data_IF_711284719285
#
_entry.id   IF_711284719285
#
_cell.length_a   1.000
_cell.length_b   1.000
_cell.length_c   1.000
_cell.angle_alpha   90.00
_cell.angle_beta   90.00
_cell.angle_gamma   90.00
#
_symmetry.space_group_name_H-M   'P 1'
#
loop_
_entity.id
_entity.type
_entity.pdbx_description
1 polymer ?
#
# COMPACT_ATOMS: atom_id res chain seq x y z
N UNK A 1 -17.32 11.14 -14.23
CA UNK A 1 -17.08 10.69 -12.96
C UNK A 1 -16.21 9.45 -13.34
N UNK A 2 -14.51 9.58 -13.10
CA UNK A 2 -13.60 8.24 -13.02
C UNK A 2 -13.03 7.80 -11.72
N UNK A 3 -13.66 8.06 -10.90
CA UNK A 3 -13.39 7.30 -9.61
C UNK A 3 -13.80 6.31 -9.26
N UNK A 4 -13.12 5.28 -9.98
CA UNK A 4 -12.87 3.52 -10.08
C UNK A 4 -11.64 2.91 -10.44
N UNK A 5 -10.76 3.72 -10.95
CA UNK A 5 -9.37 3.18 -11.23
C UNK A 5 -8.40 3.79 -10.73
N UNK A 6 -7.53 3.06 -9.58
CA UNK A 6 -6.32 3.32 -9.20
C UNK A 6 -5.42 2.92 -10.81
N UNK A 7 -4.75 4.19 -10.92
CA UNK A 7 -3.57 4.14 -11.85
C UNK A 7 -2.59 4.03 -11.37
N UNK A 8 -1.67 3.15 -11.41
CA UNK A 8 -0.31 2.53 -11.00
C UNK A 8 0.84 3.10 -11.70
N UNK A 9 1.84 3.99 -11.44
CA UNK A 9 2.81 4.09 -12.02
C UNK A 9 4.15 3.07 -12.56
N UNK A 10 3.88 2.11 -12.06
CA UNK A 10 5.36 1.21 -11.73
C UNK A 10 3.86 -0.22 -11.47
N UNK A 11 4.73 -1.54 -11.73
CA UNK A 11 4.43 -2.76 -11.34
C UNK A 11 4.66 -3.29 -9.87
N UNK A 12 5.52 -2.18 -8.97
CA UNK A 12 5.92 -2.85 -7.84
C UNK A 12 5.17 -1.65 -7.08
N UNK A 13 4.57 -0.35 -7.05
CA UNK A 13 3.37 0.21 -6.46
C UNK A 13 2.27 -0.77 -6.11
N UNK A 14 1.77 -0.81 -7.32
CA UNK A 14 0.62 -2.30 -7.63
C UNK A 14 0.70 -3.14 -6.46
N UNK A 15 1.77 -3.99 -6.91
CA UNK A 15 2.14 -4.93 -5.89
C UNK A 15 2.31 -4.50 -4.42
N UNK A 16 2.68 -3.35 -4.20
CA UNK A 16 2.94 -2.75 -2.67
C UNK A 16 1.26 -2.72 -2.22
N UNK A 17 0.42 -1.61 -3.21
CA UNK A 17 -0.83 -1.45 -2.62
C UNK A 17 -1.92 -2.35 -3.02
N UNK A 18 -1.38 -3.60 -3.38
CA UNK A 18 -1.75 -4.88 -3.56
C UNK A 18 -2.22 -5.94 -2.30
N UNK A 19 -0.68 -5.61 -1.44
CA UNK A 19 -0.37 -6.35 -0.29
C UNK A 19 -1.09 -4.93 0.46
N UNK A 20 -1.12 -4.08 0.88
CA UNK A 20 -1.68 -2.82 1.65
C UNK A 20 -3.31 -3.96 1.58
N UNK A 21 -4.04 -3.66 0.44
CA UNK A 21 -5.55 -4.36 0.68
C UNK A 21 -5.81 -5.83 1.01
N UNK A 22 -4.90 -6.67 0.86
CA UNK A 22 -4.99 -8.17 1.25
C UNK A 22 -4.80 -8.31 2.90
N UNK A 23 -3.81 -7.22 3.03
CA UNK A 23 -3.62 -7.33 4.97
C UNK A 23 -4.61 -6.46 5.35
N UNK A 24 -5.74 -5.54 4.76
CA UNK A 24 -6.07 -4.70 5.58
C UNK A 24 -7.66 -5.73 5.38
N UNK A 25 -7.86 -6.33 4.56
CA UNK A 25 -8.82 -7.42 4.38
C UNK A 25 -8.81 -8.33 5.33
N UNK A 26 -7.30 -9.17 5.76
CA UNK A 26 -7.35 -10.19 7.04
C UNK A 26 -7.69 -9.37 7.94
N UNK A 27 -7.00 -8.67 8.40
CA UNK A 27 -7.14 -7.85 9.55
C UNK A 27 -8.65 -7.39 10.29
N UNK A 28 -9.86 -6.77 8.92
CA UNK A 28 -10.94 -6.53 9.00
C UNK A 28 -11.73 -7.80 8.99
N UNK A 29 -10.94 -8.75 8.77
CA UNK A 29 -12.06 -10.28 9.50
C UNK A 29 -11.36 -10.85 10.70
N UNK A 30 -10.23 -10.46 11.01
CA UNK A 30 -9.64 -11.46 12.32
C UNK A 30 -9.43 -10.47 13.63
N UNK A 31 -9.32 -9.54 13.52
CA UNK A 31 -9.26 -8.00 13.98
C UNK A 31 -8.16 -8.40 15.51
N UNK A 32 -7.14 -8.87 15.14
CA UNK A 32 -6.45 -9.41 16.02
C UNK A 32 -4.63 -7.83 15.80
N UNK A 33 -4.54 -8.07 16.88
CA UNK A 33 -3.13 -6.96 16.95
C UNK A 33 -1.81 -7.19 16.09
N UNK A 34 -1.90 -8.58 15.48
CA UNK A 34 -1.03 -9.17 15.11
C UNK A 34 -1.02 -8.69 13.42
N UNK A 35 -2.01 -9.19 12.80
CA UNK A 35 -2.41 -8.75 11.48
C UNK A 35 -2.81 -7.22 11.32
N UNK A 36 -3.56 -6.44 12.45
CA UNK A 36 -3.07 -5.20 12.81
C UNK A 36 -1.54 -4.86 12.29
N UNK A 37 -0.90 -5.29 12.77
CA UNK A 37 1.00 -4.84 12.33
C UNK A 37 1.40 -5.20 11.05
N UNK A 38 0.96 -6.11 10.63
CA UNK A 38 0.87 -6.74 9.24
C UNK A 38 0.35 -5.80 8.23
N UNK A 39 -0.57 -5.22 8.38
CA UNK A 39 -1.12 -3.90 7.84
C UNK A 39 -0.31 -2.72 7.98
N UNK A 40 -0.26 -2.45 9.40
CA UNK A 40 0.90 -0.78 9.32
C UNK A 40 2.15 -1.19 8.64
N UNK A 41 2.39 -2.66 8.27
CA UNK A 41 4.15 -2.86 7.89
C UNK A 41 3.91 -2.54 6.57
N UNK A 42 2.72 -2.89 5.61
CA UNK A 42 2.41 -3.32 4.46
C UNK A 42 2.20 -1.70 3.95
N UNK A 43 1.34 -0.87 5.00
CA UNK A 43 1.37 0.40 4.60
C UNK A 43 2.86 1.11 4.41
N UNK A 44 3.72 1.53 5.60
CA UNK A 44 4.33 1.44 5.38
C UNK A 44 5.15 1.43 4.19
N UNK A 45 5.77 0.31 3.86
CA UNK A 45 6.63 -0.46 2.91
C UNK A 45 5.40 0.65 1.72
N UNK A 46 4.58 0.78 1.35
CA UNK A 46 4.05 1.51 -0.11
C UNK A 46 4.25 3.14 0.29
N UNK A 47 4.26 3.76 1.07
CA UNK A 47 4.63 4.79 1.67
C UNK A 47 6.10 5.51 1.38
N UNK A 48 6.72 4.79 2.24
CA UNK A 48 8.48 4.86 2.14
C UNK A 48 8.77 4.98 0.15
N UNK A 49 7.98 4.01 -0.39
CA UNK A 49 7.88 3.24 -1.91
C UNK A 49 7.47 4.75 -2.68
N UNK A 50 6.78 5.49 -2.41
CA UNK A 50 6.44 6.52 -2.53
C UNK A 50 6.83 7.82 -2.38
N UNK A 51 7.52 7.76 -1.36
CA UNK A 51 8.37 9.24 -0.71
C UNK A 51 9.19 9.18 -1.58
N UNK A 52 10.39 7.98 -1.60
CA UNK A 52 11.53 7.44 -2.64
C UNK A 52 11.32 7.96 -4.34
N UNK A 53 10.05 7.74 -4.89
CA UNK A 53 9.82 8.14 -6.08
C UNK A 53 10.01 10.21 -6.40
N UNK A 54 8.81 10.01 -5.49
CA UNK A 54 8.62 11.74 -5.44
C UNK A 54 10.12 12.69 -4.96
N UNK A 55 10.93 11.30 -4.66
CA UNK A 55 12.34 12.62 -4.45
C UNK A 55 13.06 12.04 -5.50
N UNK A 56 13.06 11.09 -6.21
CA UNK A 56 13.82 10.69 -7.31
C UNK A 56 13.31 11.80 -8.64
N UNK A 57 11.72 12.25 -8.35
CA UNK A 57 11.62 12.98 -9.79
C UNK A 57 11.66 14.31 -9.64
N UNK A 58 11.91 14.77 -8.05
CA UNK A 58 12.62 16.28 -7.75
C UNK A 58 14.42 16.38 -8.14
N UNK A 59 15.18 15.54 -8.60
CA UNK A 59 16.27 15.95 -8.68
C UNK A 59 16.36 15.58 -10.35
#
# INVERSE_FOLDING_TARGET
>A
MDQGTIRFETKTERALHARVVAAEANWMETKTCEQLSIYWSARRDLDAFREGRQQAKQK
#
